data_IF_780276653000
#
_entry.id   IF_780276653000
#
_cell.length_a   1.000
_cell.length_b   1.000
_cell.length_c   1.000
_cell.angle_alpha   90.00
_cell.angle_beta   90.00
_cell.angle_gamma   90.00
#
_symmetry.space_group_name_H-M   'P 1'
#
loop_
_entity.id
_entity.type
_entity.pdbx_description
1 polymer ?
#
# COMPACT_ATOMS: atom_id res chain seq x y z
N UNK A 1 -15.98 -10.19 -12.27
CA UNK A 1 -16.83 -8.96 -12.42
C UNK A 1 -16.08 -8.01 -13.12
N UNK A 2 -16.49 -6.70 -14.01
CA UNK A 2 -15.95 -6.38 -15.55
C UNK A 2 -15.41 -5.05 -14.36
N UNK A 3 -13.85 -4.17 -14.55
CA UNK A 3 -13.62 -3.15 -13.73
C UNK A 3 -14.75 -1.91 -13.63
N UNK A 4 -15.53 -1.92 -14.88
CA UNK A 4 -16.48 -1.15 -14.12
C UNK A 4 -17.71 -1.55 -13.31
N UNK A 5 -17.78 -2.27 -13.47
CA UNK A 5 -18.96 -2.89 -12.07
C UNK A 5 -17.96 -2.76 -11.01
N UNK A 6 -17.03 -2.76 -10.58
CA UNK A 6 -16.01 -2.97 -9.53
C UNK A 6 -16.57 -0.83 -9.22
N UNK A 7 -15.86 -0.31 -10.29
CA UNK A 7 -15.56 0.82 -9.73
C UNK A 7 -17.53 1.60 -9.29
N UNK A 8 -18.50 1.21 -10.28
CA UNK A 8 -19.59 1.41 -9.25
C UNK A 8 -19.42 0.86 -8.01
N UNK A 9 -19.29 -0.03 -7.73
CA UNK A 9 -19.74 -0.50 -6.24
C UNK A 9 -18.92 0.40 -5.47
N UNK A 10 -17.69 1.05 -5.55
CA UNK A 10 -17.39 2.12 -4.69
C UNK A 10 -18.09 3.16 -4.54
N UNK A 11 -18.77 3.34 -5.86
CA UNK A 11 -19.89 4.62 -5.67
C UNK A 11 -18.86 6.14 -6.34
N UNK A 12 -17.72 5.53 -6.98
CA UNK A 12 -16.68 6.79 -7.57
C UNK A 12 -17.31 6.87 -8.44
N UNK A 13 -16.91 8.15 -9.28
CA UNK A 13 -17.13 8.66 -10.67
C UNK A 13 -16.38 8.64 -11.44
N UNK A 14 -14.65 8.33 -11.30
CA UNK A 14 -13.76 8.33 -12.19
C UNK A 14 -13.83 6.78 -12.21
N UNK A 15 -12.44 6.50 -13.58
CA UNK A 15 -12.74 5.27 -14.12
C UNK A 15 -11.29 4.64 -13.75
N UNK A 16 -11.66 3.58 -13.39
CA UNK A 16 -10.51 2.74 -12.95
C UNK A 16 -10.25 1.24 -13.48
N UNK A 17 -8.88 0.84 -14.20
CA UNK A 17 -8.88 -0.61 -14.57
C UNK A 17 -8.38 -1.33 -13.92
N UNK A 18 -8.84 -2.23 -13.39
CA UNK A 18 -8.62 -3.53 -12.53
C UNK A 18 -8.09 -4.89 -13.28
N UNK A 19 -6.96 -5.45 -12.72
CA UNK A 19 -6.34 -6.63 -13.74
C UNK A 19 -6.19 -7.66 -12.29
N UNK A 20 -5.96 -7.57 -11.25
CA UNK A 20 -5.67 -8.74 -10.10
C UNK A 20 -6.96 -9.03 -9.32
N UNK A 21 -7.89 -7.95 -8.63
CA UNK A 21 -8.95 -8.43 -8.59
C UNK A 21 -10.05 -9.01 -9.50
N UNK A 22 -10.37 -8.76 -10.60
CA UNK A 22 -10.97 -9.91 -11.50
C UNK A 22 -11.01 -10.87 -11.37
N UNK A 23 -9.20 -11.16 -11.75
CA UNK A 23 -8.74 -12.41 -11.96
C UNK A 23 -8.81 -13.66 -10.74
N UNK A 24 -8.58 -13.29 -9.69
CA UNK A 24 -8.17 -13.55 -8.34
C UNK A 24 -9.30 -13.82 -7.69
N UNK A 25 -10.43 -12.46 -7.53
CA UNK A 25 -11.64 -12.84 -6.55
C UNK A 25 -12.93 -12.95 -7.43
N UNK A 26 -13.56 -13.96 -6.51
CA UNK A 26 -15.06 -13.64 -6.86
C UNK A 26 -15.79 -12.24 -6.86
N UNK A 27 -16.96 -12.05 -7.23
CA UNK A 27 -17.78 -10.95 -7.77
C UNK A 27 -18.27 -10.79 -5.90
N UNK A 28 -18.02 -12.23 -5.26
CA UNK A 28 -18.79 -12.06 -4.10
C UNK A 28 -18.06 -11.52 -3.11
N UNK A 29 -16.72 -11.70 -3.36
CA UNK A 29 -15.88 -11.55 -2.43
C UNK A 29 -15.44 -9.82 -2.62
N UNK A 30 -15.59 -9.60 -3.82
CA UNK A 30 -15.28 -8.04 -3.86
C UNK A 30 -16.98 -7.01 -3.44
N UNK A 31 -17.69 -7.54 -4.16
CA UNK A 31 -18.60 -6.67 -3.57
C UNK A 31 -18.78 -6.65 -1.95
N UNK A 32 -18.46 -7.87 -1.10
CA UNK A 32 -18.66 -7.81 0.26
C UNK A 32 -17.44 -7.13 0.68
N UNK A 33 -15.98 -6.96 0.85
CA UNK A 33 -15.07 -6.03 0.74
C UNK A 33 -15.63 -4.89 0.53
N UNK A 34 -15.89 -4.46 -0.74
CA UNK A 34 -16.04 -3.10 -0.72
C UNK A 34 -17.73 -2.81 0.06
N UNK A 35 -18.71 -3.63 0.55
CA UNK A 35 -19.57 -3.25 1.09
C UNK A 35 -19.00 -2.67 2.75
N UNK A 36 -18.11 -3.73 3.14
CA UNK A 36 -18.04 -3.80 4.23
C UNK A 36 -16.47 -2.30 4.74
N UNK A 37 -15.93 -1.91 3.59
CA UNK A 37 -15.21 -0.73 3.60
C UNK A 37 -15.62 0.82 3.62
N UNK A 38 -16.81 0.09 2.83
CA UNK A 38 -17.81 1.68 3.12
C UNK A 38 -18.61 2.06 4.43
N UNK A 39 -19.22 0.61 4.96
CA UNK A 39 -19.72 0.55 6.13
C UNK A 39 -18.87 1.23 7.90
N UNK A 40 -17.58 0.48 7.23
CA UNK A 40 -16.23 0.89 8.19
C UNK A 40 -15.89 3.05 7.88
N UNK A 41 -15.97 3.02 6.50
CA UNK A 41 -15.79 4.28 6.62
C UNK A 41 -16.79 5.45 7.04
N UNK A 42 -17.64 4.84 6.48
CA UNK A 42 -19.21 5.65 6.92
C UNK A 42 -18.81 6.36 8.27
N UNK A 43 -18.30 6.41 9.70
CA UNK A 43 -18.93 7.22 10.74
C UNK A 43 -18.04 8.17 10.41
N UNK A 44 -16.29 7.61 9.85
CA UNK A 44 -15.48 8.25 9.34
C UNK A 44 -16.03 9.97 8.55
N UNK A 45 -16.70 9.24 7.33
CA UNK A 45 -17.52 10.16 6.61
C UNK A 45 -17.91 11.58 6.59
N UNK A 46 -18.87 10.80 8.31
CA UNK A 46 -20.07 11.69 8.64
C UNK A 46 -19.23 12.92 9.59
N UNK A 47 -18.15 12.57 10.41
CA UNK A 47 -17.85 13.50 11.31
C UNK A 47 -16.51 13.92 11.22
N UNK A 48 -16.56 14.08 9.46
CA UNK A 48 -15.23 14.18 8.77
C UNK A 48 -14.85 16.18 9.17
N UNK A 49 -13.95 16.11 9.74
CA UNK A 49 -13.63 17.74 10.31
C UNK A 49 -11.84 17.59 9.62
N UNK A 50 -11.43 18.89 10.17
CA UNK A 50 -9.91 19.27 9.35
C UNK A 50 -8.87 18.24 9.83
N UNK A 51 -9.65 17.82 11.25
CA UNK A 51 -8.11 16.95 11.69
C UNK A 51 -7.87 15.67 11.43
N UNK A 52 -10.09 15.06 10.86
CA UNK A 52 -9.64 13.94 9.77
C UNK A 52 -9.12 14.26 8.23
N UNK A 53 -9.65 15.57 8.12
CA UNK A 53 -9.08 15.52 6.47
C UNK A 53 -7.41 15.66 6.70
N UNK A 54 -6.57 16.27 7.54
CA UNK A 54 -5.37 16.27 7.41
C UNK A 54 -4.75 15.29 7.92
N UNK A 55 -5.39 14.04 9.06
CA UNK A 55 -5.01 12.46 8.82
C UNK A 55 -5.19 12.11 7.47
N UNK A 56 -6.24 12.02 6.95
CA UNK A 56 -6.48 11.14 5.15
C UNK A 56 -5.57 11.60 4.17
N UNK A 57 -5.83 13.03 4.41
CA UNK A 57 -4.58 13.69 3.12
C UNK A 57 -2.90 12.84 3.43
N UNK A 58 -2.79 12.87 4.88
CA UNK A 58 -1.33 12.79 5.05
C UNK A 58 -1.28 10.64 4.68
N UNK A 59 -1.94 9.92 5.05
CA UNK A 59 -2.69 9.04 4.29
C UNK A 59 -2.22 8.57 2.96
N UNK A 60 -2.97 9.14 2.33
CA UNK A 60 -3.31 9.22 1.05
C UNK A 60 -2.57 9.52 0.34
N UNK A 61 -1.41 11.06 0.70
CA UNK A 61 -0.08 11.16 -0.07
C UNK A 61 1.09 9.88 0.48
N UNK A 62 1.00 9.43 1.21
CA UNK A 62 2.35 8.61 1.71
C UNK A 62 1.52 7.70 1.01
N UNK A 63 0.43 6.76 0.81
CA UNK A 63 0.15 5.96 0.26
C UNK A 63 0.36 5.80 -1.37
N UNK A 64 0.22 7.04 -1.88
CA UNK A 64 0.62 7.34 -3.51
C UNK A 64 1.90 7.43 -3.25
N UNK A 65 3.00 7.41 -2.17
CA UNK A 65 4.46 7.93 -2.67
C UNK A 65 4.59 6.45 -2.35
N UNK A 66 4.38 5.51 -1.72
CA UNK A 66 4.73 4.56 -2.27
C UNK A 66 4.39 3.42 -3.62
N UNK A 67 3.29 3.74 -3.79
CA UNK A 67 2.92 3.19 -5.36
C UNK A 67 3.71 3.41 -6.27
N UNK A 68 4.36 5.05 -6.18
CA UNK A 68 4.94 5.69 -7.34
C UNK A 68 6.92 5.10 -7.03
N UNK A 69 6.92 4.79 -5.74
CA UNK A 69 8.67 3.98 -5.48
C UNK A 69 8.30 2.83 -6.17
N UNK A 70 7.30 1.58 -5.78
CA UNK A 70 6.87 0.52 -5.72
C UNK A 70 7.26 0.23 -7.38
N UNK A 71 6.39 1.09 -7.98
CA UNK A 71 6.63 1.28 -9.72
C UNK A 71 7.98 0.91 -10.19
N UNK A 72 8.36 2.33 -9.57
CA UNK A 72 10.53 2.18 -10.21
C UNK A 72 10.94 1.14 -9.50
N UNK A 73 10.95 0.88 -8.74
CA UNK A 73 11.48 -0.64 -7.92
C UNK A 73 11.50 -1.99 -8.33
N UNK A 74 9.59 -1.80 -8.98
CA UNK A 74 9.17 -2.89 -9.96
C UNK A 74 9.78 -3.60 -11.24
N UNK A 75 9.90 -2.03 -12.34
CA UNK A 75 10.34 -1.94 -13.57
C UNK A 75 11.71 -2.24 -13.56
N UNK A 76 12.97 -1.48 -12.03
CA UNK A 76 13.74 -2.08 -12.04
C UNK A 76 14.03 -3.17 -11.83
N UNK A 77 13.29 -4.18 -11.12
CA UNK A 77 13.65 -5.28 -10.96
C UNK A 77 13.47 -6.22 -11.99
N UNK A 78 12.02 -5.83 -13.18
CA UNK A 78 12.19 -6.51 -14.20
C UNK A 78 13.17 -6.20 -15.01
N UNK A 79 13.96 -5.17 -15.46
CA UNK A 79 15.22 -4.86 -16.05
C UNK A 79 16.30 -5.87 -15.40
N UNK A 80 16.66 -5.71 -14.13
CA UNK A 80 17.25 -6.12 -13.41
C UNK A 80 17.95 -8.03 -13.77
N UNK A 81 16.93 -8.64 -13.88
CA UNK A 81 16.11 -10.43 -14.24
C UNK A 81 16.82 -10.18 -15.93
N UNK A 82 16.60 -9.36 -16.64
CA UNK A 82 17.16 -9.76 -17.92
C UNK A 82 18.63 -9.81 -18.34
N UNK A 83 19.32 -8.84 -17.60
CA UNK A 83 21.43 -9.03 -17.71
C UNK A 83 21.67 -9.82 -16.35
N UNK A 84 20.56 -10.53 -15.43
CA UNK A 84 20.94 -11.53 -14.48
C UNK A 84 21.73 -10.55 -13.25
N UNK A 85 20.96 -9.88 -12.71
CA UNK A 85 21.54 -9.03 -11.85
C UNK A 85 20.97 -9.72 -10.53
N UNK A 86 21.98 -10.57 -10.50
CA UNK A 86 20.95 -11.68 -8.90
C UNK A 86 20.90 -10.92 -7.86
N UNK A 87 22.29 -9.71 -7.40
CA UNK A 87 22.47 -9.49 -6.21
C UNK A 87 21.61 -8.56 -6.15
N UNK A 88 20.41 -7.58 -6.44
CA UNK A 88 19.32 -7.01 -6.67
C UNK A 88 18.42 -7.20 -6.64
N UNK A 89 18.38 -8.11 -7.00
CA UNK A 89 16.81 -9.15 -7.35
C UNK A 89 16.15 -8.42 -6.20
N UNK A 90 16.45 -9.21 -5.01
CA UNK A 90 16.10 -9.59 -3.39
C UNK A 90 15.61 -8.27 -2.70
N UNK A 91 16.08 -7.44 -3.02
CA UNK A 91 15.82 -6.05 -2.65
C UNK A 91 14.75 -5.48 -3.37
N UNK A 92 15.13 -5.07 -4.97
CA UNK A 92 13.84 -4.47 -5.79
C UNK A 92 12.49 -5.46 -5.56
N UNK A 93 12.45 -6.40 -5.45
CA UNK A 93 11.51 -7.46 -5.26
C UNK A 93 10.91 -7.27 -3.85
N UNK A 94 11.53 -7.44 -2.84
CA UNK A 94 11.10 -7.25 -1.24
C UNK A 94 10.72 -5.36 -1.07
N UNK A 95 11.43 -4.83 -1.65
CA UNK A 95 10.79 -2.88 -1.01
C UNK A 95 9.65 -2.59 -2.49
N UNK A 96 9.28 -3.57 -3.42
CA UNK A 96 8.32 -3.48 -4.00
C UNK A 96 7.00 -3.58 -3.48
N UNK A 97 7.18 -4.87 -2.90
CA UNK A 97 5.83 -5.66 -2.03
C UNK A 97 5.86 -5.04 -0.27
N UNK A 98 6.95 -4.48 0.02
CA UNK A 98 6.96 -3.77 1.56
C UNK A 98 6.19 -2.15 1.05
N UNK A 99 6.34 -1.55 -0.10
CA UNK A 99 5.97 -0.79 0.06
C UNK A 99 4.12 -0.04 -0.57
N UNK A 100 4.20 -1.12 -1.50
CA UNK A 100 2.67 -1.85 -2.21
C UNK A 100 1.91 -2.08 -0.43
N UNK A 101 2.45 -2.69 0.63
CA UNK A 101 2.32 -3.43 1.39
C UNK A 101 1.58 -2.15 2.67
N UNK A 102 2.73 -0.89 2.75
CA UNK A 102 2.63 0.07 3.50
C UNK A 102 1.26 1.18 2.79
N UNK A 103 0.90 1.16 1.32
CA UNK A 103 0.31 2.04 0.94
C UNK A 103 -1.24 1.15 0.80
N UNK A 104 -1.43 -0.26 0.91
CA UNK A 104 -2.93 -1.25 1.70
C UNK A 104 -2.96 -0.71 2.58
N UNK A 105 -2.22 -0.51 3.68
CA UNK A 105 -2.55 -0.48 5.58
C UNK A 105 -2.96 1.05 5.19
N UNK A 106 -1.93 1.81 5.21
CA UNK A 106 -2.08 3.13 4.87
C UNK A 106 -4.05 3.72 4.74
N UNK A 107 -4.64 2.82 3.38
CA UNK A 107 -5.90 3.07 3.08
C UNK A 107 -7.16 2.35 3.30
N UNK A 108 -6.37 1.30 4.62
CA UNK A 108 -8.00 1.02 5.17
C UNK A 108 -8.22 1.80 6.26
N UNK A 109 -9.74 1.55 6.32
CA UNK A 109 -10.35 2.49 7.50
C UNK A 109 -9.79 1.82 8.76
N UNK A 110 -10.31 0.34 8.54
CA UNK A 110 -9.90 -0.63 10.21
C UNK A 110 -8.48 -0.60 10.65
N UNK A 111 -7.69 0.85 10.13
CA UNK A 111 -6.23 0.38 10.79
C UNK A 111 -6.72 2.26 11.36
N UNK A 112 -6.33 1.59 12.66
CA UNK A 112 -5.75 2.61 13.96
C UNK A 112 -4.67 3.53 13.45
N UNK A 113 -5.11 4.81 13.24
CA UNK A 113 -3.87 6.14 12.79
C UNK A 113 -3.32 6.79 14.22
N UNK A 114 -1.93 6.57 14.28
CA UNK A 114 -1.14 7.43 15.76
C UNK A 114 -0.02 7.87 15.14
N UNK A 115 -0.73 8.60 14.18
CA UNK A 115 0.82 9.45 13.80
C UNK A 115 1.72 8.61 13.44
N UNK A 116 2.94 8.97 14.18
CA UNK A 116 4.15 8.99 13.42
C UNK A 116 4.70 7.64 13.90
N UNK A 117 3.90 6.68 14.63
CA UNK A 117 3.74 5.19 15.32
C UNK A 117 3.23 4.22 14.24
N UNK A 118 2.32 5.15 13.05
CA UNK A 118 1.47 4.37 11.96
C UNK A 118 2.58 3.86 11.05
N UNK A 119 3.47 4.98 11.35
CA UNK A 119 4.45 4.82 9.62
C UNK A 119 5.85 4.69 9.76
N UNK A 120 6.05 4.43 11.48
CA UNK A 120 7.67 3.69 11.94
C UNK A 120 7.23 2.18 12.08
N UNK A 121 6.11 1.52 11.86
CA UNK A 121 5.75 -0.03 11.83
C UNK A 121 6.94 -0.63 11.21
N UNK A 122 7.53 -1.41 11.79
CA UNK A 122 8.61 -2.19 11.61
C UNK A 122 8.42 -3.13 10.42
N UNK A 123 9.03 -3.51 9.65
CA UNK A 123 8.82 -4.14 8.13
C UNK A 123 8.45 -5.36 8.58
N UNK A 124 8.61 -6.02 9.55
CA UNK A 124 7.65 -7.58 10.08
C UNK A 124 6.15 -6.95 10.20
N UNK A 125 6.23 -6.39 10.91
CA UNK A 125 4.64 -6.09 11.19
C UNK A 125 3.84 -5.49 10.35
N UNK A 126 4.37 -4.37 9.35
CA UNK A 126 3.70 -4.47 8.03
C UNK A 126 3.10 -5.03 7.29
N UNK A 127 4.59 -6.75 6.80
CA UNK A 127 3.93 -7.56 6.13
C UNK A 127 3.02 -8.50 6.94
N UNK A 128 2.93 -8.82 8.05
CA UNK A 128 2.21 -9.81 8.84
C UNK A 128 0.65 -8.83 8.69
N UNK A 129 0.78 -7.75 9.06
CA UNK A 129 -0.70 -7.33 9.23
C UNK A 129 -1.23 -7.02 7.98
N UNK A 130 -1.02 -6.63 6.60
CA UNK A 130 -0.93 -6.86 5.38
C UNK A 130 -1.26 -8.18 5.42
N UNK A 131 -0.80 -9.51 5.09
CA UNK A 131 -1.61 -10.32 5.75
C UNK A 131 -2.78 -10.87 6.14
N UNK A 132 -2.60 -10.67 7.49
CA UNK A 132 -3.78 -10.71 8.42
C UNK A 132 -4.93 -9.97 7.57
N UNK A 133 -4.20 -8.75 7.13
CA UNK A 133 -5.72 -7.36 6.44
C UNK A 133 -6.05 -8.10 5.34
N UNK A 134 -5.73 -8.85 4.34
CA UNK A 134 -6.48 -9.45 3.56
C UNK A 134 -7.65 -10.51 3.70
N UNK A 135 -7.76 -10.97 4.49
CA UNK A 135 -8.24 -11.99 4.90
C UNK A 135 -10.10 -11.45 5.25
N UNK A 136 -10.11 -9.85 4.90
CA UNK A 136 -11.12 -9.13 4.45
C UNK A 136 -11.97 -9.62 3.16
N UNK A 137 -10.94 -9.63 2.21
CA UNK A 137 -11.83 -10.13 1.05
C UNK A 137 -12.16 -11.86 1.15
N UNK A 138 -11.13 -12.65 1.59
CA UNK A 138 -11.58 -13.66 1.83
C UNK A 138 -9.83 -14.70 2.49
N UNK A 139 -10.17 -15.56 3.37
CA UNK A 139 -8.88 -16.01 4.30
C UNK A 139 -8.00 -17.24 3.33
N UNK A 140 -8.35 -17.37 1.98
CA UNK A 140 -7.88 -17.87 1.31
C UNK A 140 -6.39 -16.90 0.58
N UNK A 141 -6.81 -15.35 0.34
CA UNK A 141 -5.50 -14.60 0.03
C UNK A 141 -4.98 -14.19 1.20
N UNK A 142 -4.84 -14.56 2.84
CA UNK A 142 -3.98 -14.26 3.55
C UNK A 142 -3.29 -15.85 3.72
N UNK A 143 -3.82 -16.71 3.65
CA UNK A 143 -3.18 -18.10 3.46
C UNK A 143 -1.90 -18.04 1.83
N UNK A 144 -2.45 -17.67 0.64
CA UNK A 144 -1.95 -17.26 -0.23
C UNK A 144 -0.73 -16.21 -0.27
N UNK A 145 -0.70 -15.21 0.43
CA UNK A 145 -0.03 -14.29 0.01
C UNK A 145 0.83 -13.66 1.11
N UNK A 146 0.17 -14.33 2.34
CA UNK A 146 1.55 -13.36 3.82
C UNK A 146 2.57 -14.47 3.27
N UNK A 147 3.06 -15.76 3.37
CA UNK A 147 4.06 -16.40 3.48
C UNK A 147 5.13 -16.25 1.97
N UNK A 148 4.74 -15.80 1.18
CA UNK A 148 5.42 -14.95 -0.02
C UNK A 148 5.52 -13.46 0.24
N UNK A 149 4.41 -12.76 0.91
CA UNK A 149 5.61 -11.29 1.62
C UNK A 149 6.81 -11.48 2.22
N UNK A 150 7.03 -12.88 3.55
CA UNK A 150 7.75 -13.18 4.67
C UNK A 150 8.90 -13.85 3.78
N UNK A 151 8.90 -14.84 2.76
CA UNK A 151 9.63 -15.09 1.87
C UNK A 151 10.68 -14.02 0.94
N UNK A 152 10.05 -12.92 0.86
CA UNK A 152 10.43 -11.57 -0.16
C UNK A 152 11.71 -11.51 1.30
N UNK A 153 11.74 -11.12 2.38
CA UNK A 153 12.12 -10.56 3.02
C UNK A 153 13.07 -11.50 3.89
N UNK A 154 13.02 -12.55 3.67
CA UNK A 154 13.98 -13.54 3.92
C UNK A 154 15.04 -13.60 3.06
N UNK A 155 14.83 -13.68 1.57
CA UNK A 155 15.57 -13.85 0.61
C UNK A 155 16.34 -12.47 0.37
N UNK A 156 15.34 -11.02 0.63
CA UNK A 156 16.82 -9.97 1.33
C UNK A 156 17.21 -9.93 2.28
N UNK A 157 17.08 -10.66 2.99
CA UNK A 157 17.85 -10.40 4.71
C UNK A 157 19.34 -11.59 4.17
N UNK A 158 18.88 -12.52 3.38
CA UNK A 158 19.74 -13.64 2.90
C UNK A 158 21.16 -12.84 2.55
N UNK A 159 20.81 -12.70 1.28
CA UNK A 159 21.65 -11.29 0.80
C UNK A 159 22.17 -10.23 1.24
N UNK A 160 21.67 -9.64 2.86
CA UNK A 160 22.20 -8.88 3.18
C UNK A 160 23.14 -9.22 3.92
N UNK A 161 23.12 -10.41 5.07
CA UNK A 161 23.92 -10.82 5.69
C UNK A 161 24.69 -12.19 5.18
N UNK A 162 24.63 -12.98 4.10
CA UNK A 162 25.52 -14.33 3.92
C UNK A 162 25.52 -14.73 2.70
N UNK A 163 25.20 -13.99 1.71
CA UNK A 163 25.34 -13.80 -0.02
C UNK A 163 25.92 -14.48 -0.46
N UNK A 164 25.04 -16.11 -0.45
CA UNK A 164 25.31 -17.04 -0.90
C UNK A 164 25.45 -17.28 -2.18
N UNK A 165 26.58 -17.98 -2.98
CA UNK A 165 27.09 -18.10 -4.37
C UNK A 165 26.60 -18.92 -5.49
N UNK A 166 25.25 -19.45 -4.56
CA UNK A 166 24.18 -20.32 -5.59
C UNK A 166 23.27 -18.83 -5.86
N UNK A 167 23.59 -17.83 -5.23
CA UNK A 167 22.35 -16.60 -5.48
C UNK A 167 21.18 -17.20 -4.71
N UNK A 168 19.91 -16.81 -5.65
CA UNK A 168 18.72 -17.29 -5.23
C UNK A 168 18.17 -18.81 -5.28
N UNK A 169 18.87 -19.57 -6.07
CA UNK A 169 18.97 -21.00 -6.15
C UNK A 169 18.82 -21.66 -4.80
N UNK A 170 19.09 -20.94 -3.98
CA UNK A 170 19.32 -21.60 -2.88
C UNK A 170 18.00 -21.83 -1.86
N UNK A 171 16.75 -21.08 -2.74
CA UNK A 171 15.36 -21.05 -2.74
C UNK A 171 14.87 -22.19 -2.63
N UNK A 172 15.17 -22.28 -4.25
CA UNK A 172 14.55 -23.34 -5.16
C UNK A 172 13.00 -22.91 -5.13
N UNK A 173 11.94 -23.61 -5.02
CA UNK A 173 10.68 -23.77 -5.53
C UNK A 173 9.85 -22.43 -4.44
N UNK A 174 10.83 -21.97 -3.43
CA UNK A 174 10.04 -20.78 -2.35
C UNK A 174 10.61 -19.39 -3.09
N UNK A 175 11.66 -19.44 -4.48
CA UNK A 175 12.16 -17.99 -4.77
C UNK A 175 10.73 -17.19 -5.46
N UNK A 176 10.75 -16.15 -5.04
CA UNK A 176 9.76 -15.14 -5.03
C UNK A 176 9.89 -14.12 -6.25
N UNK A 177 9.39 -14.62 -7.33
CA UNK A 177 9.57 -14.11 -8.79
C UNK A 177 9.26 -13.01 -9.11
N UNK A 178 9.83 -11.85 -10.17
CA UNK A 178 9.56 -10.43 -10.06
C UNK A 178 7.93 -10.27 -10.78
N UNK A 179 7.13 -11.88 -11.87
CA UNK A 179 5.76 -11.68 -11.97
C UNK A 179 5.12 -11.98 -10.71
N UNK A 180 5.42 -12.47 -9.85
CA UNK A 180 4.59 -13.04 -8.75
C UNK A 180 4.67 -11.84 -7.84
N UNK A 181 6.19 -11.00 -7.72
CA UNK A 181 6.03 -9.95 -6.70
C UNK A 181 5.24 -8.69 -7.12
N UNK A 182 5.18 -8.11 -9.33
CA UNK A 182 3.94 -7.33 -9.72
C UNK A 182 2.45 -8.01 -9.58
N UNK A 183 2.53 -9.11 -9.77
CA UNK A 183 0.98 -9.52 -9.39
C UNK A 183 0.23 -9.44 -7.63
N UNK A 184 1.40 -9.33 -6.76
CA UNK A 184 0.85 -9.20 -5.68
C UNK A 184 0.64 -7.59 -5.38
N UNK A 185 1.75 -6.54 -5.67
CA UNK A 185 2.09 -5.46 -5.75
C UNK A 185 1.09 -4.93 -6.35
N UNK A 186 0.01 -5.32 -7.54
CA UNK A 186 -0.67 -4.66 -8.20
C UNK A 186 -2.19 -5.18 -7.45
N UNK A 187 -2.70 -6.41 -6.68
CA UNK A 187 -3.33 -6.45 -6.28
C UNK A 187 -3.88 -5.40 -4.77
N UNK A 188 -2.65 -5.16 -3.84
CA UNK A 188 -2.42 -4.69 -2.63
C UNK A 188 -2.79 -2.79 -3.27
N UNK A 189 -2.30 -2.44 -4.57
CA UNK A 189 -2.70 -1.42 -5.12
C UNK A 189 -4.34 -0.91 -5.72
N UNK A 190 -4.57 -1.90 -5.82
CA UNK A 190 -5.93 -2.05 -6.28
C UNK A 190 -6.68 -2.04 -5.27
N UNK A 191 -6.31 -2.71 -4.15
CA UNK A 191 -7.38 -2.62 -2.98
C UNK A 191 -6.84 -1.55 -2.37
N UNK A 192 -5.98 -0.51 -2.12
CA UNK A 192 -5.52 0.59 -1.82
C UNK A 192 -6.91 1.49 -2.26
N UNK A 193 -6.79 1.80 -4.06
CA UNK A 193 -7.60 2.39 -4.49
C UNK A 193 -9.09 1.86 -4.06
N UNK A 194 -9.50 0.78 -4.04
CA UNK A 194 -10.78 0.74 -3.79
C UNK A 194 -11.22 1.64 -2.45
N UNK A 195 -10.06 1.16 -1.52
CA UNK A 195 -10.33 2.44 -0.64
C UNK A 195 -10.39 3.43 -0.42
N UNK A 196 -9.76 3.96 -1.10
CA UNK A 196 -9.96 5.80 -1.22
C UNK A 196 -11.29 6.27 -1.97
N UNK A 197 -11.46 5.58 -3.26
CA UNK A 197 -12.59 5.75 -3.56
C UNK A 197 -14.28 5.16 -2.71
N UNK A 198 -13.98 4.67 -2.13
CA UNK A 198 -14.77 4.31 -1.14
C UNK A 198 -15.00 5.68 -0.30
N UNK A 199 -13.90 5.95 0.57
CA UNK A 199 -13.64 7.62 1.20
C UNK A 199 -14.10 8.11 0.28
N UNK A 200 -14.04 8.54 -0.65
CA UNK A 200 -13.81 9.86 -2.12
C UNK A 200 -15.33 9.74 -2.12
N UNK A 201 -15.80 8.96 -2.50
CA UNK A 201 -17.61 8.58 -2.36
C UNK A 201 -18.64 9.08 -1.20
N UNK A 202 -18.10 8.64 -0.11
CA UNK A 202 -18.47 8.76 1.08
C UNK A 202 -18.51 10.52 1.37
N UNK A 203 -17.14 11.01 1.21
CA UNK A 203 -17.20 12.63 1.49
C UNK A 203 -18.37 13.42 0.40
N UNK A 204 -18.20 13.01 -0.96
CA UNK A 204 -18.97 13.78 -1.84
C UNK A 204 -20.15 13.62 -1.27
N UNK A 205 -21.10 12.68 -0.88
CA UNK A 205 -22.05 12.09 -0.58
C UNK A 205 -22.46 13.13 1.03
N UNK A 206 -21.64 13.10 1.64
CA UNK A 206 -22.21 13.93 3.08
C UNK A 206 -21.59 15.25 3.16
N UNK A 207 -20.42 16.15 2.39
CA UNK A 207 -19.61 17.08 2.20
C UNK A 207 -19.88 17.52 0.97
N UNK A 208 -20.82 17.94 0.07
CA UNK A 208 -20.62 17.90 -1.16
C UNK A 208 -19.82 19.56 -1.39
N UNK A 209 -20.01 20.56 -0.49
CA UNK A 209 -20.02 22.10 -0.74
C UNK A 209 -18.77 21.95 0.15
N UNK A 210 -18.37 20.97 1.17
CA UNK A 210 -17.32 21.86 2.23
C UNK A 210 -15.82 21.69 1.85
N UNK A 211 -15.33 22.79 2.16
CA UNK A 211 -13.84 22.99 1.96
C UNK A 211 -13.49 22.51 3.45
N UNK A 212 -12.13 21.83 3.60
CA UNK A 212 -11.72 21.11 4.94
C UNK A 212 -10.38 21.98 4.82
N UNK A 213 -9.78 21.88 5.72
CA UNK A 213 -8.38 23.04 6.01
C UNK A 213 -7.19 21.66 6.08
N UNK A 214 -6.30 21.88 6.54
CA UNK A 214 -5.17 21.04 6.65
C UNK A 214 -4.86 21.76 7.98
N UNK A 215 -4.96 21.04 9.15
CA UNK A 215 -3.89 21.34 10.67
C UNK A 215 -2.55 22.00 10.49
N UNK A 216 -1.88 22.15 11.18
CA UNK A 216 -0.54 22.70 11.62
C UNK A 216 0.29 21.73 10.77
N UNK A 217 0.80 22.04 9.15
CA UNK A 217 1.87 21.28 8.21
C UNK A 217 2.90 20.72 9.11
N UNK A 218 3.32 21.48 10.46
CA UNK A 218 4.56 21.32 11.02
C UNK A 218 4.13 19.93 11.69
N UNK A 219 3.12 19.17 12.13
CA UNK A 219 3.09 17.94 12.71
C UNK A 219 2.74 17.07 11.63
N UNK A 220 2.72 17.37 10.60
CA UNK A 220 2.85 16.58 9.35
C UNK A 220 4.20 15.97 9.14
N UNK A 221 4.88 16.92 9.14
CA UNK A 221 6.24 16.91 9.29
C UNK A 221 7.12 15.94 9.79
N UNK A 222 6.82 15.99 11.29
CA UNK A 222 7.57 14.91 12.52
C UNK A 222 7.03 13.67 11.62
N UNK A 223 6.02 13.50 10.44
CA UNK A 223 5.85 11.79 10.08
C UNK A 223 6.40 12.25 8.73
N UNK A 224 7.18 12.91 8.31
CA UNK A 224 7.76 12.44 7.07
C UNK A 224 9.12 12.62 7.15
N UNK A 225 10.14 13.45 8.52
CA UNK A 225 11.39 13.54 9.03
C UNK A 225 12.11 12.24 9.01
N UNK A 226 13.02 12.16 8.09
CA UNK A 226 14.20 10.55 8.44
C UNK A 226 14.90 11.41 9.60
N UNK A 227 15.06 10.62 10.58
CA UNK A 227 15.80 10.51 11.98
C UNK A 227 16.59 9.44 11.89
N UNK A 228 17.75 10.07 11.28
CA UNK A 228 19.62 8.83 11.20
C UNK A 228 19.73 9.47 12.48
N UNK A 229 20.56 8.09 13.07
CA UNK A 229 21.27 8.40 13.90
C UNK A 229 22.88 9.15 14.05
N UNK A 230 22.88 10.06 12.71
CA UNK A 230 23.58 11.10 12.54
C UNK A 230 23.17 12.12 11.74
N UNK A 231 22.02 12.21 11.63
CA UNK A 231 21.72 13.45 11.06
C UNK A 231 20.27 13.67 11.04
N UNK A 232 19.00 14.28 10.76
CA UNK A 232 17.67 14.47 10.76
C UNK A 232 17.64 14.98 9.89
N UNK A 233 16.84 14.32 8.61
CA UNK A 233 16.77 14.93 7.27
C UNK A 233 15.50 15.22 6.67
N UNK A 234 14.86 16.45 6.31
CA UNK A 234 13.88 16.81 5.66
C UNK A 234 14.16 16.77 4.09
N UNK A 235 13.02 16.23 3.62
CA UNK A 235 13.22 16.00 2.05
C UNK A 235 12.25 17.14 1.52
N UNK A 236 12.80 18.22 1.16
CA UNK A 236 12.32 19.91 0.71
C UNK A 236 11.25 19.75 -0.49
N UNK A 237 11.59 18.59 -1.11
CA UNK A 237 10.85 18.46 -2.21
C UNK A 237 9.35 17.66 -2.18
N UNK A 238 9.22 16.74 -0.90
CA UNK A 238 7.90 16.41 -0.22
C UNK A 238 7.64 17.98 -0.01
N UNK A 239 8.27 18.72 0.76
CA UNK A 239 7.84 19.93 1.98
C UNK A 239 7.18 20.98 0.38
N UNK A 240 7.45 21.05 -0.76
CA UNK A 240 7.10 22.30 -1.46
C UNK A 240 5.84 21.18 -1.92
N UNK A 241 5.68 20.13 -1.99
CA UNK A 241 4.40 19.31 -3.22
C UNK A 241 3.27 19.28 -1.60
N UNK A 242 3.69 18.97 -0.42
CA UNK A 242 2.31 18.81 0.59
C UNK A 242 2.27 20.49 1.03
N UNK A 243 3.24 21.61 0.69
CA UNK A 243 2.62 22.72 1.45
C UNK A 243 2.19 23.99 0.19
N UNK A 244 2.27 22.97 -1.13
CA UNK A 244 1.35 24.03 -2.25
C UNK A 244 -0.23 23.45 -2.38
N UNK A 245 -0.98 22.31 -1.59
CA UNK A 245 -2.22 21.80 -1.26
C UNK A 245 -2.83 22.38 -0.55
#
# INVERSE_FOLDING_TARGET
>A
MESEAIVSLTGSTLTYDYKELPSRCSDDEIKNYVRRTRELFNPTARDFDDARNTEWFIRSYLALKYVLASTVLANSAEYAEQPNLQVTLPYLRYYTLLNCSRSFLLTLPCLDWRGETTIEMTHSNILNLTGDKLKRLDRRHEIAIKPRLLAAKDQRELFSYRFPSTGLGIFGDEVVTVDEVVGIARLLTELAQINLACLESLMQKHHSDRRFGLLDVDDMWHTMRFNGATASLIDDEDYTRVAYL
#
